data_IF_479983692401
#
_entry.id   IF_479983692401
#
_cell.length_a   1.000
_cell.length_b   1.000
_cell.length_c   1.000
_cell.angle_alpha   90.00
_cell.angle_beta   90.00
_cell.angle_gamma   90.00
#
_symmetry.space_group_name_H-M   'P 1'
#
loop_
_entity.id
_entity.type
_entity.pdbx_description
1 polymer ?
#
# COMPACT_ATOMS: atom_id res chain seq x y z
N UNK A 1 3.08 32.78 -9.07
CA UNK A 1 2.70 33.20 -9.98
C UNK A 1 4.46 32.97 -10.88
N UNK A 2 4.47 31.57 -11.31
CA UNK A 2 5.82 31.18 -12.33
C UNK A 2 5.43 30.06 -13.05
N UNK A 3 5.21 29.90 -13.83
CA UNK A 3 5.02 29.23 -14.82
C UNK A 3 6.27 28.68 -15.86
N UNK A 4 6.51 27.11 -15.69
CA UNK A 4 7.63 26.71 -15.93
C UNK A 4 7.05 25.87 -17.10
N UNK A 5 7.60 26.34 -18.15
CA UNK A 5 6.97 25.55 -19.46
C UNK A 5 7.92 23.81 -19.95
N UNK A 6 7.55 23.29 -20.13
CA UNK A 6 8.45 21.68 -20.95
C UNK A 6 8.65 21.79 -22.35
N UNK A 7 9.94 22.11 -22.60
CA UNK A 7 9.85 22.00 -23.90
C UNK A 7 10.40 20.25 -24.40
N UNK A 8 9.14 20.03 -25.22
CA UNK A 8 9.46 18.87 -26.30
C UNK A 8 10.41 18.89 -27.25
N UNK A 9 11.46 18.10 -27.30
CA UNK A 9 12.44 18.26 -28.75
C UNK A 9 12.36 17.31 -29.44
N UNK A 10 11.62 17.57 -30.88
CA UNK A 10 11.44 16.41 -31.78
C UNK A 10 13.11 16.49 -32.83
N UNK A 11 13.65 15.38 -32.52
CA UNK A 11 14.65 15.12 -33.75
C UNK A 11 13.91 14.31 -35.08
N UNK A 12 13.82 15.37 -36.18
CA UNK A 12 13.58 14.42 -37.22
C UNK A 12 15.09 14.11 -37.89
N UNK A 13 15.17 13.12 -38.30
CA UNK A 13 16.06 12.47 -39.11
C UNK A 13 15.70 12.48 -41.15
N UNK A 14 16.45 13.22 -41.64
CA UNK A 14 15.75 13.17 -43.02
C UNK A 14 17.50 13.03 -43.88
N UNK A 15 17.42 11.83 -44.45
CA UNK A 15 18.23 11.53 -45.30
C UNK A 15 17.95 11.05 -46.43
N UNK A 16 17.88 11.86 -47.54
CA UNK A 16 18.00 11.57 -49.69
C UNK A 16 18.91 10.87 -49.43
N UNK A 17 18.99 9.41 -50.31
CA UNK A 17 18.94 9.60 -52.03
C UNK A 17 19.92 9.19 -52.64
N UNK A 18 19.74 8.54 -52.89
CA UNK A 18 20.10 8.68 -54.99
C UNK A 18 20.36 7.07 -55.39
N UNK A 19 20.16 7.15 -56.76
CA UNK A 19 19.86 5.98 -57.56
C UNK A 19 21.14 5.68 -58.47
N UNK A 20 20.61 4.51 -58.76
CA UNK A 20 21.37 3.95 -60.67
C UNK A 20 22.92 4.14 -61.02
N UNK A 21 23.18 3.33 -62.18
CA UNK A 21 22.47 2.96 -62.74
C UNK A 21 23.32 1.49 -63.60
N UNK A 22 22.15 0.80 -63.80
CA UNK A 22 22.45 -0.75 -65.37
C UNK A 22 23.79 -0.20 -65.83
N UNK A 23 24.24 -1.99 -66.00
CA UNK A 23 25.07 -2.26 -67.15
C UNK A 23 24.55 -3.78 -67.59
N UNK A 24 23.75 -4.02 -69.10
CA UNK A 24 23.76 -5.45 -69.13
C UNK A 24 24.94 -5.77 -69.79
N UNK A 25 24.80 -7.17 -70.48
CA UNK A 25 25.36 -7.82 -71.01
C UNK A 25 25.50 -9.21 -71.38
N UNK A 26 25.16 -9.29 -73.08
CA UNK A 26 24.55 -10.39 -73.74
C UNK A 26 25.63 -11.53 -73.74
N UNK A 27 25.11 -13.18 -73.91
CA UNK A 27 25.26 -13.69 -74.76
C UNK A 27 26.52 -15.19 -74.79
N UNK A 28 26.16 -16.44 -74.88
CA UNK A 28 26.19 -17.39 -75.60
C UNK A 28 27.10 -18.16 -76.17
N UNK A 29 27.35 -19.25 -77.03
CA UNK A 29 26.98 -20.41 -76.32
C UNK A 29 28.30 -21.16 -76.40
N UNK A 30 27.90 -22.43 -75.82
CA UNK A 30 28.50 -23.71 -76.84
C UNK A 30 29.56 -24.31 -76.27
N UNK A 31 30.03 -25.54 -75.19
CA UNK A 31 30.82 -26.88 -76.28
C UNK A 31 30.23 -27.82 -74.67
N UNK A 32 29.83 -28.95 -75.50
CA UNK A 32 29.80 -30.38 -74.76
C UNK A 32 31.22 -31.07 -74.54
N UNK A 33 31.35 -31.23 -73.12
CA UNK A 33 31.64 -33.03 -73.36
C UNK A 33 31.75 -33.36 -71.88
N UNK A 34 31.08 -34.73 -72.32
CA UNK A 34 30.60 -35.25 -71.01
C UNK A 34 31.29 -36.38 -70.17
N UNK A 35 31.80 -36.05 -69.30
CA UNK A 35 32.49 -37.16 -68.37
C UNK A 35 31.96 -37.35 -67.05
N UNK A 36 30.98 -38.62 -67.02
CA UNK A 36 30.81 -39.29 -65.59
C UNK A 36 31.53 -39.30 -64.92
N UNK A 37 31.18 -39.09 -63.61
CA UNK A 37 32.17 -39.24 -62.39
C UNK A 37 31.76 -39.08 -61.18
N UNK A 38 31.15 -40.39 -60.36
CA UNK A 38 30.15 -40.62 -59.11
C UNK A 38 29.75 -39.27 -58.51
N UNK A 39 28.49 -39.71 -58.17
CA UNK A 39 27.45 -38.41 -57.22
C UNK A 39 27.72 -39.44 -56.14
N UNK A 40 29.08 -38.69 -55.19
CA UNK A 40 29.16 -39.10 -53.74
C UNK A 40 28.19 -37.80 -53.20
N UNK A 41 26.87 -37.55 -53.06
CA UNK A 41 26.18 -37.07 -52.66
C UNK A 41 26.61 -37.15 -50.77
N UNK A 42 27.35 -35.72 -50.77
CA UNK A 42 27.48 -35.11 -49.65
C UNK A 42 26.55 -35.00 -49.19
N UNK A 43 25.68 -35.50 -48.06
CA UNK A 43 24.65 -35.07 -47.58
C UNK A 43 25.02 -33.70 -46.10
N UNK A 44 24.92 -32.79 -47.12
CA UNK A 44 25.04 -31.42 -45.82
C UNK A 44 24.15 -31.34 -45.08
N UNK A 45 24.45 -31.96 -43.86
CA UNK A 45 23.64 -32.13 -42.65
C UNK A 45 23.12 -30.49 -42.65
N UNK A 46 22.31 -29.61 -42.85
CA UNK A 46 22.05 -28.43 -42.56
C UNK A 46 21.96 -28.37 -41.08
N UNK A 47 22.62 -27.21 -40.16
CA UNK A 47 22.24 -27.03 -39.24
C UNK A 47 20.38 -27.46 -38.39
N UNK A 48 21.07 -28.53 -37.66
CA UNK A 48 19.98 -29.34 -36.98
C UNK A 48 18.72 -28.29 -36.62
N UNK A 49 17.46 -28.34 -37.61
CA UNK A 49 16.42 -28.05 -36.81
C UNK A 49 15.71 -28.48 -35.62
N UNK A 50 16.23 -27.41 -34.61
CA UNK A 50 15.44 -27.64 -33.09
C UNK A 50 14.31 -27.75 -32.42
N UNK A 51 13.97 -28.16 -33.99
CA UNK A 51 12.32 -28.33 -34.05
C UNK A 51 11.72 -29.99 -33.33
N UNK A 52 12.38 -30.50 -33.45
CA UNK A 52 12.15 -32.44 -33.54
C UNK A 52 11.95 -32.73 -31.81
N UNK A 53 13.11 -31.79 -31.14
CA UNK A 53 13.80 -32.03 -30.10
C UNK A 53 12.38 -31.72 -28.65
N UNK A 54 11.89 -30.95 -29.72
CA UNK A 54 10.70 -30.13 -28.53
C UNK A 54 9.18 -30.41 -28.69
N UNK A 55 8.94 -31.93 -30.06
CA UNK A 55 7.84 -31.82 -30.49
C UNK A 55 7.03 -32.56 -29.32
N UNK A 56 7.26 -33.10 -28.31
CA UNK A 56 6.37 -33.59 -26.91
C UNK A 56 5.76 -32.20 -26.10
N UNK A 57 6.46 -30.93 -26.29
CA UNK A 57 6.09 -29.66 -25.60
C UNK A 57 4.54 -29.45 -26.45
N UNK A 58 4.52 -29.80 -27.51
CA UNK A 58 2.52 -29.38 -27.83
C UNK A 58 1.74 -30.49 -27.35
N UNK A 59 2.23 -31.57 -26.80
CA UNK A 59 0.90 -32.22 -26.44
C UNK A 59 0.05 -31.84 -25.60
N UNK A 60 -1.08 -32.23 -25.37
CA UNK A 60 -1.99 -31.45 -24.21
C UNK A 60 -1.50 -31.87 -22.89
N UNK A 61 -1.07 -32.46 -22.22
CA UNK A 61 -0.34 -32.67 -20.87
C UNK A 61 0.77 -31.54 -20.80
N UNK A 62 1.48 -31.46 -21.74
CA UNK A 62 2.10 -30.21 -21.48
C UNK A 62 2.03 -28.64 -21.90
N UNK A 63 1.00 -28.79 -22.56
CA UNK A 63 0.57 -27.50 -22.86
C UNK A 63 -0.60 -26.69 -21.49
N UNK A 64 -0.94 -27.70 -20.79
CA UNK A 64 -1.35 -27.68 -19.47
C UNK A 64 -0.90 -27.37 -18.23
N UNK A 65 1.18 -28.03 -18.28
CA UNK A 65 1.82 -27.80 -17.91
C UNK A 65 2.48 -26.63 -17.92
N UNK A 66 2.51 -25.77 -19.54
CA UNK A 66 3.07 -24.28 -19.96
C UNK A 66 2.09 -23.28 -19.09
N UNK A 67 0.58 -23.81 -19.25
CA UNK A 67 -0.40 -22.98 -18.85
C UNK A 67 -0.29 -22.40 -17.20
N UNK A 68 -0.19 -23.62 -16.68
CA UNK A 68 0.13 -23.79 -15.24
C UNK A 68 1.35 -22.89 -14.45
N UNK A 69 2.44 -23.24 -15.37
CA UNK A 69 3.69 -22.50 -14.73
C UNK A 69 3.29 -21.02 -14.78
N UNK A 70 2.84 -21.01 -16.56
CA UNK A 70 2.66 -19.04 -16.61
C UNK A 70 2.15 -18.79 -15.73
N UNK A 71 0.72 -19.52 -15.05
CA UNK A 71 -0.01 -18.76 -14.30
C UNK A 71 0.51 -18.69 -12.77
N UNK A 72 1.25 -19.31 -12.34
CA UNK A 72 2.54 -19.40 -11.32
C UNK A 72 3.35 -18.29 -10.96
N UNK A 73 3.75 -18.76 -12.40
CA UNK A 73 5.08 -17.22 -12.61
C UNK A 73 4.68 -16.02 -12.79
N UNK A 74 3.55 -15.36 -13.19
CA UNK A 74 2.04 -14.47 -13.31
C UNK A 74 2.18 -14.01 -11.66
N UNK A 75 1.54 -15.33 -11.36
CA UNK A 75 1.01 -14.93 -9.43
C UNK A 75 2.18 -14.41 -9.23
N UNK A 76 3.36 -14.85 -8.83
CA UNK A 76 4.29 -14.17 -8.27
C UNK A 76 5.21 -13.12 -8.40
N UNK A 77 4.96 -12.86 -10.00
CA UNK A 77 5.18 -11.30 -10.12
C UNK A 77 4.16 -10.56 -9.54
N UNK A 78 3.42 -11.02 -9.63
CA UNK A 78 1.91 -9.80 -8.80
C UNK A 78 1.71 -9.85 -7.81
N UNK A 79 1.91 -10.89 -7.08
CA UNK A 79 1.86 -10.96 -5.54
C UNK A 79 3.30 -10.00 -4.81
N UNK A 80 4.26 -10.53 -5.32
CA UNK A 80 5.85 -9.49 -5.41
C UNK A 80 5.72 -7.90 -5.74
N UNK A 81 4.80 -7.70 -6.56
CA UNK A 81 4.39 -6.34 -6.88
C UNK A 81 3.46 -5.55 -6.01
N UNK A 82 2.49 -5.86 -5.43
CA UNK A 82 1.40 -6.02 -4.68
C UNK A 82 1.75 -6.25 -3.07
N UNK A 83 3.20 -6.61 -2.96
CA UNK A 83 3.81 -5.88 -1.54
C UNK A 83 4.54 -5.12 -1.75
N UNK A 84 5.40 -4.98 -2.82
CA UNK A 84 6.32 -3.70 -2.56
C UNK A 84 5.40 -2.64 -2.60
N UNK A 85 3.90 -2.85 -3.19
CA UNK A 85 3.39 -1.42 -3.44
C UNK A 85 2.92 -1.24 -1.94
N UNK A 86 2.38 -2.28 -1.09
CA UNK A 86 2.16 -2.25 0.70
C UNK A 86 3.14 -1.66 1.33
N UNK A 87 3.81 -2.27 0.94
CA UNK A 87 5.16 -1.44 1.60
C UNK A 87 5.70 0.18 1.77
N UNK A 88 5.45 0.16 -0.03
CA UNK A 88 5.45 2.11 -0.01
C UNK A 88 4.54 2.75 0.43
N UNK A 89 3.35 2.13 0.66
CA UNK A 89 2.15 2.85 1.26
C UNK A 89 2.38 3.12 2.80
N UNK A 90 2.87 2.10 3.17
CA UNK A 90 3.21 2.09 4.96
C UNK A 90 4.33 3.02 5.08
N UNK A 91 5.38 2.93 4.23
CA UNK A 91 6.82 3.85 4.92
C UNK A 91 6.03 5.51 4.25
N UNK A 92 5.10 5.77 2.97
CA UNK A 92 4.78 6.95 3.04
C UNK A 92 3.90 7.64 4.13
N UNK A 93 3.00 6.89 4.89
CA UNK A 93 2.17 7.32 5.78
C UNK A 93 3.09 7.17 6.69
N UNK A 94 3.74 6.51 7.21
CA UNK A 94 5.03 6.75 8.31
C UNK A 94 5.85 7.60 8.18
N UNK A 95 6.29 8.09 6.99
CA UNK A 95 6.70 9.45 7.01
C UNK A 95 5.96 10.80 7.27
N UNK A 96 4.79 10.68 6.79
CA UNK A 96 3.86 11.49 7.17
C UNK A 96 3.77 12.11 8.44
N UNK A 97 3.06 10.65 9.14
CA UNK A 97 3.10 11.23 10.52
C UNK A 97 4.74 11.21 10.92
N UNK A 98 5.75 10.72 11.13
CA UNK A 98 6.85 11.45 11.50
C UNK A 98 7.11 12.72 11.48
N UNK A 99 7.16 13.29 9.73
CA UNK A 99 7.46 14.41 9.97
C UNK A 99 6.23 15.49 10.31
N UNK A 100 4.64 15.17 10.64
CA UNK A 100 4.06 16.15 11.49
C UNK A 100 3.87 15.89 12.77
N UNK A 101 4.68 14.97 13.52
CA UNK A 101 4.66 14.87 15.10
C UNK A 101 5.59 16.07 15.47
N UNK A 102 6.46 16.08 14.31
CA UNK A 102 7.79 17.01 14.94
C UNK A 102 7.39 18.58 14.13
N UNK A 103 6.66 18.59 13.43
CA UNK A 103 6.23 19.85 13.06
C UNK A 103 5.91 20.90 14.29
N UNK A 104 5.59 22.64 13.97
CA UNK A 104 5.30 23.37 14.89
C UNK A 104 4.42 23.28 15.20
N UNK A 105 4.08 23.24 17.27
CA UNK A 105 2.82 22.97 17.94
C UNK A 105 1.86 24.08 16.86
N UNK A 106 0.44 23.51 17.11
CA UNK A 106 -0.85 24.18 16.49
C UNK A 106 -1.33 24.93 17.58
N UNK A 107 -1.94 26.11 17.01
CA UNK A 107 -2.83 26.68 18.33
C UNK A 107 -4.32 26.53 17.76
N UNK A 108 -4.87 26.51 18.94
CA UNK A 108 -6.52 26.39 18.86
C UNK A 108 -7.08 26.69 17.52
N UNK A 109 -6.88 27.70 16.81
CA UNK A 109 -7.31 28.32 16.10
C UNK A 109 -7.83 27.83 14.46
N UNK A 110 -6.43 26.74 14.61
CA UNK A 110 -6.00 25.69 13.36
C UNK A 110 -6.94 24.50 13.20
N UNK A 111 -7.73 24.13 15.03
CA UNK A 111 -8.43 22.97 14.85
C UNK A 111 -9.65 23.43 14.41
N UNK A 112 -9.92 25.08 14.32
CA UNK A 112 -11.39 25.04 13.72
C UNK A 112 -11.13 26.04 12.23
N UNK A 113 -10.12 25.33 11.08
CA UNK A 113 -9.80 25.97 10.10
C UNK A 113 -9.80 25.03 9.01
N UNK A 114 -9.18 24.62 7.65
CA UNK A 114 -9.01 23.87 7.14
C UNK A 114 -8.29 23.11 7.78
N UNK A 115 -8.85 21.51 7.20
CA UNK A 115 -7.98 20.64 7.86
C UNK A 115 -6.51 19.52 7.58
N UNK A 116 -6.40 20.32 6.12
CA UNK A 116 -5.31 19.80 5.45
C UNK A 116 -3.89 19.85 5.98
N UNK A 117 -3.42 18.44 6.08
CA UNK A 117 -2.27 18.46 7.09
C UNK A 117 -1.72 18.64 8.28
N UNK A 118 -3.38 18.76 9.45
CA UNK A 118 -3.10 18.60 11.07
C UNK A 118 -2.99 17.47 11.55
N UNK A 119 -3.62 16.74 10.55
CA UNK A 119 -3.51 15.27 11.43
C UNK A 119 -2.14 14.86 12.11
N UNK A 120 -1.94 14.01 13.38
CA UNK A 120 -0.77 13.72 13.57
C UNK A 120 0.15 15.30 14.41
N UNK A 121 -0.38 16.48 14.11
CA UNK A 121 0.67 17.77 14.71
C UNK A 121 -0.05 17.47 16.04
N UNK A 122 1.06 18.39 16.80
CA UNK A 122 0.77 18.35 18.54
C UNK A 122 0.16 19.91 18.35
N UNK A 123 -1.18 20.06 19.51
CA UNK A 123 -1.71 21.08 19.58
C UNK A 123 -1.52 21.61 21.37
N UNK A 124 -1.41 22.10 21.87
CA UNK A 124 -1.34 23.03 23.36
C UNK A 124 -2.79 23.74 23.37
N UNK A 125 -3.41 23.53 24.51
CA UNK A 125 -4.91 23.33 24.78
C UNK A 125 -5.01 23.94 26.20
N UNK A 126 -6.15 24.86 26.31
CA UNK A 126 -6.37 25.56 27.51
C UNK A 126 -7.63 25.75 28.05
N UNK A 127 -7.95 24.92 28.98
CA UNK A 127 -9.60 25.30 29.24
C UNK A 127 -10.33 24.63 30.15
N UNK A 128 -11.21 24.41 30.02
CA UNK A 128 -12.09 23.65 31.49
C UNK A 128 -12.94 22.33 30.66
N UNK A 129 -12.56 21.20 31.59
CA UNK A 129 -13.29 20.06 31.33
C UNK A 129 -14.67 19.76 31.51
N UNK A 130 -15.60 19.30 30.03
CA UNK A 130 -17.19 19.42 30.40
C UNK A 130 -17.62 18.17 30.57
N UNK A 131 -16.97 17.25 32.19
CA UNK A 131 -17.29 16.32 32.97
C UNK A 131 -18.53 15.42 32.65
N UNK A 132 -19.86 16.71 32.00
CA UNK A 132 -20.72 16.34 32.30
C UNK A 132 -21.62 15.61 30.58
N UNK A 133 -20.46 15.87 29.59
CA UNK A 133 -20.28 15.43 27.84
C UNK A 133 -19.88 14.33 27.73
N UNK A 134 -18.61 13.61 29.19
CA UNK A 134 -17.80 12.75 28.66
C UNK A 134 -18.80 11.27 27.93
N UNK A 135 -18.10 10.79 27.28
CA UNK A 135 -18.15 9.53 26.43
C UNK A 135 -17.18 8.57 26.43
N UNK A 136 -17.99 7.46 26.03
CA UNK A 136 -16.73 6.51 25.95
C UNK A 136 -16.53 5.93 24.24
N UNK A 137 -15.27 5.47 24.14
CA UNK A 137 -15.41 5.02 22.43
C UNK A 137 -14.74 3.39 22.86
N UNK A 138 -15.83 2.53 22.16
CA UNK A 138 -15.94 0.95 23.04
C UNK A 138 -14.56 0.15 21.68
N UNK A 139 -14.64 -1.15 22.39
CA UNK A 139 -13.92 -1.70 21.47
C UNK A 139 -12.86 -1.55 21.31
N UNK A 140 -11.61 -0.61 22.22
CA UNK A 140 -10.68 -0.43 22.10
C UNK A 140 -9.63 -1.20 22.90
N UNK A 141 -8.58 -1.99 22.46
CA UNK A 141 -7.50 -2.78 22.89
C UNK A 141 -6.61 -1.67 23.39
N UNK A 142 -5.93 -1.62 24.43
CA UNK A 142 -4.05 -1.35 24.61
C UNK A 142 -3.47 -2.84 25.41
N UNK A 143 -2.60 -2.99 24.31
CA UNK A 143 -1.88 -4.21 24.75
C UNK A 143 -2.89 -5.41 24.39
N UNK A 144 -2.74 -6.35 25.12
CA UNK A 144 -4.17 -7.44 25.05
C UNK A 144 -5.41 -7.70 25.28
N UNK A 145 -5.55 -6.20 26.58
CA UNK A 145 -6.30 -5.57 27.00
C UNK A 145 -7.76 -5.51 26.57
N UNK A 146 -9.28 -5.97 26.55
CA UNK A 146 -10.11 -4.60 26.16
C UNK A 146 -10.81 -3.69 27.05
N UNK A 147 -11.24 -2.96 26.22
CA UNK A 147 -11.56 -1.77 26.86
C UNK A 147 -11.97 -0.25 25.97
N UNK A 148 -12.24 0.80 26.37
CA UNK A 148 -12.69 1.69 26.05
C UNK A 148 -11.74 3.04 25.95
N UNK A 149 -12.11 4.13 25.16
CA UNK A 149 -11.38 5.53 25.17
C UNK A 149 -12.25 6.26 26.32
N UNK A 150 -12.18 6.87 27.22
CA UNK A 150 -12.49 8.28 27.34
C UNK A 150 -12.36 9.24 26.86
N UNK A 151 -13.32 10.08 26.23
CA UNK A 151 -13.61 11.11 25.55
C UNK A 151 -14.58 12.28 26.21
N UNK A 152 -13.76 13.37 26.30
CA UNK A 152 -14.92 14.69 26.90
C UNK A 152 -14.43 15.84 25.97
N UNK A 153 -15.37 17.09 25.92
CA UNK A 153 -15.16 18.21 25.69
C UNK A 153 -14.12 18.75 26.60
N UNK A 154 -12.94 19.84 25.70
CA UNK A 154 -12.38 20.95 26.79
C UNK A 154 -12.84 21.84 26.13
N UNK A 155 -13.78 22.67 27.11
CA UNK A 155 -14.07 24.28 26.56
C UNK A 155 -13.21 24.55 26.63
N UNK A 156 -12.94 25.58 25.55
CA UNK A 156 -11.81 26.46 25.45
C UNK A 156 -12.48 27.63 25.36
N UNK A 157 -13.53 28.26 25.21
CA UNK A 157 -14.11 29.39 24.72
C UNK A 157 -15.70 28.75 25.89
N UNK A 158 -16.35 30.35 26.14
CA UNK A 158 -18.03 30.14 26.41
C UNK A 158 -18.86 29.40 25.32
N UNK A 159 -18.13 29.26 24.10
CA UNK A 159 -19.00 28.75 22.58
C UNK A 159 -17.75 27.88 22.06
N UNK A 160 -16.83 27.61 22.59
CA UNK A 160 -16.08 26.63 21.44
C UNK A 160 -15.24 26.00 22.43
N UNK A 161 -15.02 24.03 22.17
CA UNK A 161 -14.82 23.45 22.40
C UNK A 161 -13.91 22.55 21.56
N UNK A 162 -12.91 21.62 22.05
CA UNK A 162 -12.21 20.35 21.59
C UNK A 162 -12.59 18.83 22.12
N UNK A 163 -13.13 17.93 21.33
CA UNK A 163 -13.60 16.79 21.83
C UNK A 163 -11.52 16.55 22.07
N UNK A 164 -11.52 15.78 23.42
CA UNK A 164 -10.11 14.66 23.45
C UNK A 164 -10.56 13.90 24.35
N UNK A 165 -10.06 12.94 23.79
CA UNK A 165 -9.78 11.32 23.86
C UNK A 165 -8.60 11.34 25.13
N UNK A 166 -9.02 11.15 26.41
CA UNK A 166 -7.88 11.14 27.58
C UNK A 166 -7.00 10.12 27.52
N UNK A 167 -7.66 8.98 27.43
CA UNK A 167 -6.86 7.89 27.39
C UNK A 167 -7.74 6.56 27.12
N UNK A 168 -7.28 5.53 27.63
CA UNK A 168 -7.45 4.27 27.79
C UNK A 168 -8.42 3.35 28.82
N UNK A 169 -8.91 3.31 29.28
CA UNK A 169 -9.67 2.56 30.31
C UNK A 169 -9.95 0.80 29.89
N UNK A 170 -9.95 0.14 30.93
CA UNK A 170 -10.55 -1.05 30.90
C UNK A 170 -11.70 -1.42 30.94
N UNK A 171 -12.28 -2.72 30.36
CA UNK A 171 -13.70 -2.52 29.97
C UNK A 171 -14.76 -2.54 30.71
N UNK A 172 -14.06 -3.01 32.47
CA UNK A 172 -15.00 -3.27 33.83
C UNK A 172 -15.04 -1.74 34.20
N UNK A 173 -13.93 -0.90 33.92
CA UNK A 173 -14.50 0.63 34.55
C UNK A 173 -14.50 1.51 33.61
N UNK A 174 -15.04 1.01 32.46
CA UNK A 174 -15.85 1.91 30.89
C UNK A 174 -16.78 2.94 31.94
N UNK A 175 -17.82 2.52 32.11
CA UNK A 175 -18.66 2.89 32.87
C UNK A 175 -18.55 4.10 34.14
N UNK A 176 -17.68 3.71 34.97
CA UNK A 176 -17.49 4.26 35.97
C UNK A 176 -16.44 5.85 35.71
N UNK A 177 -15.74 5.28 34.70
CA UNK A 177 -14.60 6.23 34.01
C UNK A 177 -15.62 7.28 33.48
N UNK A 178 -17.05 7.52 33.43
CA UNK A 178 -17.53 8.20 32.48
C UNK A 178 -18.38 9.37 33.70
N UNK A 179 -18.27 8.62 35.10
CA UNK A 179 -19.06 9.34 35.88
C UNK A 179 -17.78 9.91 36.81
N UNK A 180 -16.34 9.67 36.85
CA UNK A 180 -14.90 9.78 37.49
C UNK A 180 -14.52 11.12 36.71
N UNK A 181 -15.35 11.25 35.37
CA UNK A 181 -14.41 12.38 34.51
C UNK A 181 -14.30 13.31 34.70
N UNK A 182 -12.96 13.73 34.63
CA UNK A 182 -12.05 14.91 35.15
C UNK A 182 -12.50 15.72 35.05
N UNK A 183 -12.31 17.36 35.87
CA UNK A 183 -13.63 18.21 36.56
C UNK A 183 -12.16 19.58 36.02
N UNK A 184 -12.51 20.90 36.11
CA UNK A 184 -11.97 21.89 36.07
C UNK A 184 -11.47 22.20 35.18
N UNK A 185 -10.27 23.18 35.43
CA UNK A 185 -9.38 23.63 34.34
C UNK A 185 -8.14 23.18 34.25
N UNK A 186 -7.49 22.93 33.14
CA UNK A 186 -6.40 21.76 32.57
C UNK A 186 -5.58 22.73 31.38
N UNK A 187 -4.01 22.75 31.44
CA UNK A 187 -3.28 22.88 30.38
C UNK A 187 -3.23 21.84 30.00
N UNK A 188 -2.86 21.55 28.39
CA UNK A 188 -2.77 19.96 28.02
C UNK A 188 -2.19 20.45 26.79
N UNK A 189 -1.19 18.77 26.20
CA UNK A 189 -0.66 18.76 24.88
C UNK A 189 -1.64 17.52 24.72
N UNK A 190 -1.72 17.91 23.09
CA UNK A 190 -2.70 16.27 22.54
C UNK A 190 -2.20 16.41 21.00
N UNK A 191 -2.53 15.05 20.83
CA UNK A 191 -2.71 15.02 19.09
C UNK A 191 -3.22 15.17 18.20
N UNK A 192 -3.62 15.70 17.49
CA UNK A 192 -4.53 15.82 16.51
C UNK A 192 -5.00 14.98 15.51
N UNK A 193 -6.18 14.72 15.94
CA UNK A 193 -6.78 13.51 15.06
C UNK A 193 -7.67 13.89 14.23
N UNK A 194 -8.13 13.46 13.17
CA UNK A 194 -9.45 13.75 12.19
C UNK A 194 -10.53 12.67 12.64
N UNK A 195 -12.06 13.65 12.63
CA UNK A 195 -13.27 12.58 13.01
C UNK A 195 -13.39 11.64 12.45
N UNK A 196 -13.84 10.39 13.12
CA UNK A 196 -13.82 8.67 12.27
C UNK A 196 -15.04 8.72 12.30
N UNK A 197 -15.44 8.90 10.99
CA UNK A 197 -16.86 8.85 10.34
C UNK A 197 -17.25 6.94 10.37
N UNK A 198 -18.01 6.88 10.17
CA UNK A 198 -18.56 5.58 9.92
C UNK A 198 -18.12 4.80 8.08
N UNK A 199 -17.53 4.31 8.04
CA UNK A 199 -17.37 3.41 6.93
C UNK A 199 -18.59 2.24 6.09
N UNK A 200 -18.45 1.96 5.10
CA UNK A 200 -19.60 0.81 4.62
C UNK A 200 -20.21 -0.35 5.60
N UNK A 201 -19.09 -0.68 6.36
CA UNK A 201 -19.08 -1.77 7.14
C UNK A 201 -18.80 -1.41 8.72
N UNK A 202 -19.69 -1.92 10.06
CA UNK A 202 -19.20 -2.03 11.35
C UNK A 202 -20.27 -1.40 12.06
N UNK A 203 -20.25 -1.01 13.15
CA UNK A 203 -21.65 -0.98 14.20
C UNK A 203 -22.08 0.84 14.07
N UNK A 204 -23.18 1.19 13.90
CA UNK A 204 -24.10 2.14 13.92
C UNK A 204 -24.21 2.92 15.33
N UNK A 205 -24.13 3.75 15.66
CA UNK A 205 -24.61 4.56 16.61
C UNK A 205 -25.71 5.55 16.19
N UNK A 206 -27.26 5.30 17.21
CA UNK A 206 -27.95 6.15 16.89
C UNK A 206 -27.81 7.53 16.36
N UNK A 207 -28.67 7.86 15.93
CA UNK A 207 -28.26 9.30 15.28
C UNK A 207 -28.89 10.20 16.04
N UNK A 208 -29.90 9.73 17.14
CA UNK A 208 -30.52 11.17 17.64
C UNK A 208 -30.21 10.28 19.31
N UNK A 209 -30.25 11.74 20.26
CA UNK A 209 -30.60 11.34 21.51
C UNK A 209 -28.93 11.39 22.21
N UNK A 210 -29.10 11.46 23.45
CA UNK A 210 -27.61 11.34 24.14
C UNK A 210 -27.28 10.33 24.09
N UNK A 211 -25.73 10.22 23.55
CA UNK A 211 -24.96 8.77 23.89
C UNK A 211 -24.01 9.26 24.83
N UNK A 212 -23.60 8.24 25.56
CA UNK A 212 -22.69 8.08 27.09
C UNK A 212 -21.37 7.04 26.01
N UNK A 213 -21.96 6.00 25.03
CA UNK A 213 -20.84 4.96 24.36
C UNK A 213 -20.96 5.06 23.16
N UNK A 214 -20.14 5.16 22.40
CA UNK A 214 -19.83 5.67 20.50
C UNK A 214 -19.12 3.98 20.43
N UNK A 215 -19.40 3.50 18.67
CA UNK A 215 -18.70 2.64 18.30
C UNK A 215 -17.39 3.57 17.74
N UNK A 216 -17.04 4.97 17.40
CA UNK A 216 -16.08 5.59 17.10
C UNK A 216 -16.03 7.02 17.75
N UNK A 217 -14.97 7.73 17.43
CA UNK A 217 -14.73 9.12 18.34
C UNK A 217 -15.43 10.17 16.81
N UNK A 218 -16.46 9.89 16.60
CA UNK A 218 -17.27 10.19 16.00
C UNK A 218 -17.43 12.01 16.68
N UNK A 219 -16.60 13.15 15.68
CA UNK A 219 -16.78 14.25 16.46
C UNK A 219 -17.94 15.08 16.27
N UNK A 220 -18.60 15.02 14.87
CA UNK A 220 -19.96 15.36 14.42
C UNK A 220 -21.34 14.78 15.10
N UNK A 221 -20.92 13.60 15.49
CA UNK A 221 -22.19 12.96 16.59
C UNK A 221 -22.40 13.37 17.55
N UNK A 222 -20.62 13.78 18.69
CA UNK A 222 -20.85 14.18 19.93
C UNK A 222 -21.18 15.70 19.56
N UNK A 223 -21.16 16.79 18.73
CA UNK A 223 -21.21 17.90 18.86
C UNK A 223 -22.61 17.53 18.64
N UNK A 224 -23.49 17.14 17.83
CA UNK A 224 -24.94 17.04 18.19
C UNK A 224 -25.87 17.24 19.43
N UNK A 225 -24.91 16.79 20.54
CA UNK A 225 -25.55 16.76 21.58
C UNK A 225 -24.90 17.72 23.09
N UNK A 226 -23.54 18.31 22.25
CA UNK A 226 -22.92 18.92 23.61
C UNK A 226 -23.53 20.49 22.87
N UNK A 227 -23.47 21.04 24.00
CA UNK A 227 -23.94 22.94 24.03
C UNK A 227 -22.63 23.74 23.88
N UNK A 228 -21.60 23.16 22.85
CA UNK A 228 -20.40 23.77 22.29
C UNK A 228 -20.23 23.67 20.83
N UNK A 229 -20.07 24.52 20.37
CA UNK A 229 -19.46 24.15 18.99
C UNK A 229 -17.82 23.29 19.22
N UNK A 230 -18.35 22.54 18.69
CA UNK A 230 -17.07 21.38 18.19
C UNK A 230 -16.17 21.67 17.14
N UNK A 231 -14.57 21.95 17.51
CA UNK A 231 -13.91 21.28 16.57
C UNK A 231 -14.09 20.50 15.47
N UNK A 232 -14.06 20.38 14.28
CA UNK A 232 -14.07 19.10 13.43
C UNK A 232 -13.36 17.43 13.85
N UNK A 233 -11.54 17.74 14.39
CA UNK A 233 -10.95 17.53 14.80
C UNK A 233 -11.13 16.84 16.16
N UNK A 234 -10.37 16.26 16.76
CA UNK A 234 -10.41 15.78 17.98
C UNK A 234 -9.07 15.49 18.76
N UNK A 235 -8.44 15.71 20.04
CA UNK A 235 -7.25 15.75 20.50
C UNK A 235 -7.11 14.31 20.95
N UNK A 236 -5.84 13.54 20.99
CA UNK A 236 -5.43 12.60 22.07
C UNK A 236 -4.49 13.11 22.86
N UNK A 237 -5.05 13.00 24.26
CA UNK A 237 -4.38 13.80 25.21
C UNK A 237 -2.45 12.81 25.06
N UNK A 238 -1.58 13.55 25.35
CA UNK A 238 -0.02 13.57 25.38
C UNK A 238 0.18 13.80 27.28
N UNK A 239 -0.20 15.32 27.80
CA UNK A 239 0.84 15.57 28.35
C UNK A 239 -0.61 16.25 29.01
N UNK A 240 -0.73 16.27 30.26
CA UNK A 240 -1.67 17.58 31.37
C UNK A 240 -1.13 17.92 32.58
N UNK A 241 -1.85 19.19 32.58
CA UNK A 241 -1.59 19.64 34.03
C UNK A 241 -2.70 20.45 34.46
N UNK A 242 -3.77 20.13 35.95
CA UNK A 242 -3.27 18.71 36.49
C UNK A 242 -2.97 17.52 35.15
N UNK A 243 -2.62 16.15 36.11
CA UNK A 243 -2.13 14.72 35.05
C UNK A 243 -3.49 14.41 35.45
N UNK A 244 -4.32 13.65 34.38
CA UNK A 244 -5.46 12.82 34.29
C UNK A 244 -5.26 11.50 34.86
N UNK A 245 -5.97 11.14 36.16
CA UNK A 245 -5.78 9.51 36.83
C UNK A 245 -6.78 8.51 36.30
N UNK A 246 -6.56 7.78 36.29
CA UNK A 246 -7.38 6.38 35.88
C UNK A 246 -7.37 6.58 34.48
N UNK A 247 -6.62 7.17 33.47
CA UNK A 247 -6.56 6.56 31.87
C UNK A 247 -5.30 6.69 31.34
N UNK A 248 -4.93 5.44 30.61
CA UNK A 248 -3.53 4.72 30.29
C UNK A 248 -3.58 5.93 29.27
N UNK A 249 -2.80 6.86 28.92
CA UNK A 249 -2.44 7.71 27.51
C UNK A 249 -2.74 6.54 26.09
N UNK A 250 -3.27 6.74 25.01
CA UNK A 250 -3.54 6.19 23.99
C UNK A 250 -2.00 6.43 23.33
N UNK A 251 -1.37 4.98 22.86
CA UNK A 251 -0.14 4.73 22.37
C UNK A 251 0.00 5.87 20.66
N UNK A 252 1.04 6.41 20.81
CA UNK A 252 1.32 7.25 19.56
C UNK A 252 0.77 5.57 18.03
N UNK A 253 0.68 6.25 17.38
CA UNK A 253 0.47 5.50 15.87
C UNK A 253 1.37 4.59 15.71
N UNK A 254 1.47 3.33 15.23
CA UNK A 254 2.59 2.83 15.06
C UNK A 254 3.06 2.92 13.75
N UNK A 255 4.21 2.77 13.84
CA UNK A 255 5.59 3.49 12.82
C UNK A 255 5.81 1.92 12.15
N UNK A 256 5.85 1.19 12.24
CA UNK A 256 5.76 -0.24 11.78
C UNK A 256 5.54 -0.64 10.42
N UNK A 257 6.92 -0.58 9.14
CA UNK A 257 6.30 -0.82 8.23
C UNK A 257 5.69 -2.67 7.22
N UNK A 258 5.83 -3.18 8.86
CA UNK A 258 5.76 -4.70 8.45
C UNK A 258 6.62 -5.53 7.31
N UNK A 259 7.09 -6.66 7.31
CA UNK A 259 7.36 -7.47 6.51
C UNK A 259 7.04 -7.65 5.57
N UNK A 260 6.55 -6.41 4.44
CA UNK A 260 6.07 -6.19 3.38
C UNK A 260 6.95 -6.29 2.64
N UNK A 261 8.37 -5.94 2.56
CA UNK A 261 9.71 -5.59 2.07
C UNK A 261 10.05 -7.52 1.61
N UNK A 262 10.17 -7.76 2.81
CA UNK A 262 11.02 -9.19 2.55
C UNK A 262 9.78 -10.21 1.65
N UNK A 263 8.48 -10.10 2.25
CA UNK A 263 7.56 -11.15 0.86
C UNK A 263 7.93 -10.98 -0.42
N UNK A 264 8.01 -9.22 -0.82
CA UNK A 264 8.29 -8.95 -2.01
C UNK A 264 9.15 -9.28 -2.70
N UNK A 265 10.37 -9.51 -2.31
CA UNK A 265 11.85 -10.24 -2.25
C UNK A 265 11.63 -11.92 -2.30
N UNK A 266 11.20 -12.21 -1.65
CA UNK A 266 10.22 -13.76 -1.28
C UNK A 266 9.62 -14.29 -2.56
N UNK A 267 8.45 -13.65 -3.19
CA UNK A 267 8.11 -13.64 -4.48
C UNK A 267 8.66 -13.20 -5.93
N UNK A 268 9.77 -12.54 -6.13
CA UNK A 268 10.63 -12.54 -6.88
C UNK A 268 11.57 -13.14 -7.08
N UNK A 269 12.17 -13.80 -5.86
CA UNK A 269 12.84 -14.95 -5.63
C UNK A 269 12.25 -16.32 -6.37
N UNK A 270 11.16 -16.67 -5.87
CA UNK A 270 10.10 -17.82 -6.49
C UNK A 270 9.81 -17.63 -7.79
N UNK A 271 9.60 -16.61 -8.41
CA UNK A 271 9.68 -16.49 -9.75
C UNK A 271 11.16 -16.35 -10.56
N UNK A 272 12.12 -15.79 -10.13
CA UNK A 272 13.77 -16.50 -10.80
C UNK A 272 13.46 -18.06 -10.47
N UNK A 273 13.48 -18.81 -9.51
CA UNK A 273 13.70 -19.92 -9.53
C UNK A 273 12.94 -20.36 -10.46
N UNK A 274 11.58 -20.24 -10.58
CA UNK A 274 10.72 -21.01 -11.03
C UNK A 274 11.09 -20.53 -12.97
N UNK A 275 11.45 -19.06 -12.89
CA UNK A 275 11.77 -19.19 -14.55
C UNK A 275 13.06 -19.22 -15.56
N UNK A 276 14.02 -19.80 -14.36
CA UNK A 276 15.12 -20.69 -14.68
C UNK A 276 14.98 -21.89 -14.42
N UNK A 277 14.08 -22.67 -13.39
CA UNK A 277 13.67 -23.91 -13.74
C UNK A 277 13.25 -24.93 -14.55
N UNK A 278 12.29 -24.09 -14.92
CA UNK A 278 11.13 -24.41 -15.90
C UNK A 278 11.45 -24.74 -17.31
N UNK A 279 12.57 -24.11 -17.61
CA UNK A 279 13.42 -24.40 -19.07
C UNK A 279 14.48 -25.07 -18.95
N UNK A 280 14.82 -25.59 -17.96
CA UNK A 280 15.90 -26.38 -17.27
C UNK A 280 15.52 -28.04 -17.11
N UNK A 281 14.46 -27.99 -16.63
CA UNK A 281 13.21 -29.01 -16.60
C UNK A 281 12.99 -29.39 -18.55
N UNK A 282 12.29 -28.88 -19.16
CA UNK A 282 11.92 -28.76 -20.34
C UNK A 282 13.31 -29.30 -21.02
N UNK A 283 14.72 -28.71 -21.13
CA UNK A 283 15.96 -29.12 -21.39
C UNK A 283 16.54 -30.77 -21.21
N UNK A 284 16.09 -30.60 -20.14
CA UNK A 284 16.00 -32.24 -19.73
C UNK A 284 15.41 -33.52 -19.94
N UNK A 285 13.85 -32.65 -20.28
CA UNK A 285 13.30 -33.94 -20.71
C UNK A 285 13.35 -34.56 -22.13
N UNK A 286 13.84 -33.51 -22.81
CA UNK A 286 13.93 -33.22 -24.41
C UNK A 286 15.03 -34.24 -24.39
N UNK A 287 16.00 -33.77 -24.00
CA UNK A 287 17.52 -34.62 -24.09
C UNK A 287 17.28 -36.58 -23.27
N UNK A 288 16.18 -36.51 -22.60
CA UNK A 288 15.71 -38.12 -22.54
C UNK A 288 15.66 -39.08 -23.47
N UNK A 289 14.46 -38.21 -24.30
CA UNK A 289 13.67 -38.42 -24.77
C UNK A 289 14.38 -38.94 -26.44
N UNK A 290 15.22 -38.11 -26.78
CA UNK A 290 16.51 -38.43 -28.08
C UNK A 290 17.53 -39.56 -27.32
N UNK A 291 17.85 -39.71 -26.35
CA UNK A 291 19.05 -40.80 -25.60
C UNK A 291 18.40 -42.37 -25.72
N UNK A 292 16.99 -42.19 -25.51
CA UNK A 292 15.60 -43.91 -25.77
C UNK A 292 15.45 -43.67 -26.99
N UNK A 293 15.51 -42.94 -27.83
CA UNK A 293 15.13 -43.25 -29.66
C UNK A 293 16.35 -43.81 -30.18
N UNK A 294 17.90 -43.68 -29.54
CA UNK A 294 19.15 -43.97 -30.41
C UNK A 294 19.54 -45.77 -29.22
N UNK A 295 18.72 -46.12 -28.82
CA UNK A 295 18.81 -47.50 -28.05
C UNK A 295 18.07 -48.33 -28.60
N UNK A 296 16.91 -47.58 -29.47
CA UNK A 296 15.76 -48.34 -30.24
C UNK A 296 16.40 -48.68 -31.61
#
# INVERSE_FOLDING_TARGET
>A
MVVVASRTTKMAFSGSGSAHPVATNRANPANTERTQRGNTEVESKGPGSVLPMYGFAREPKWMAAHLLAFLLLATFVLAGVWQFGRHRERTQRNDAVLSRAVGPMLDERHLFGPYDDIEFRVTELQGVWSSGDAVVVRNRSHQTAAGCHLALPLATSELKAVLVVVGWVHEVECQTAIEDAPRGSVSLTGRVRLSQTRGSVGARDRSTGVLRTLARTDVVRVDQQVGLALAPVYGELMESSPSVEGAVPVDPPSTDVGPHLGYSVQWFLFFAVGAVGYPLVLKRYARRGEAEKLED
#
